data_IF_075418917819
#
_entry.id   IF_075418917819
#
_cell.length_a   1.000
_cell.length_b   1.000
_cell.length_c   1.000
_cell.angle_alpha   90.00
_cell.angle_beta   90.00
_cell.angle_gamma   90.00
#
_symmetry.space_group_name_H-M   'P 1'
#
loop_
_entity.id
_entity.type
_entity.pdbx_description
1 polymer ?
#
# COMPACT_ATOMS: atom_id res chain seq x y z
N UNK A 1 -18.75 7.72 -1.19
CA UNK A 1 -18.12 6.43 -0.52
C UNK A 1 -16.87 5.94 -0.49
N UNK A 2 -16.19 5.45 0.94
CA UNK A 2 -15.13 5.33 1.44
C UNK A 2 -14.86 4.37 0.98
N UNK A 3 -14.05 3.26 0.23
CA UNK A 3 -13.24 2.03 0.04
C UNK A 3 -11.64 2.32 0.91
N UNK A 4 -11.48 1.39 2.13
CA UNK A 4 -10.13 1.05 2.25
C UNK A 4 -9.65 -0.03 1.98
N UNK A 5 -8.40 -0.38 1.91
CA UNK A 5 -8.06 -1.65 0.83
C UNK A 5 -6.58 -1.94 1.86
N UNK A 6 -6.55 -2.03 2.99
CA UNK A 6 -5.10 -3.28 3.26
C UNK A 6 -4.36 -4.41 3.08
N UNK A 7 -3.40 -4.86 3.25
CA UNK A 7 -2.90 -5.82 2.87
C UNK A 7 -1.53 -5.73 3.00
N UNK A 8 -0.31 -6.94 3.38
CA UNK A 8 0.94 -7.25 3.09
C UNK A 8 1.45 -6.55 1.96
N UNK A 9 2.94 -6.34 1.56
CA UNK A 9 3.13 -6.49 0.48
C UNK A 9 3.31 -7.83 -0.66
N UNK A 10 3.17 -7.15 -1.84
CA UNK A 10 2.85 -7.79 -3.36
C UNK A 10 1.36 -8.52 -3.41
N UNK A 11 0.68 -7.96 -2.25
CA UNK A 11 -0.98 -9.42 -1.48
C UNK A 11 -1.42 -8.63 -2.86
N UNK A 12 -1.61 -7.70 -4.06
CA UNK A 12 -2.30 -7.68 -5.28
C UNK A 12 -3.21 -6.24 -4.79
N UNK A 13 -3.28 -5.87 -3.23
CA UNK A 13 -4.26 -4.80 -2.86
C UNK A 13 -4.21 -3.97 -3.84
N UNK A 14 -3.01 -3.26 -4.30
CA UNK A 14 -2.96 -2.02 -5.66
C UNK A 14 -4.07 -2.29 -7.01
N UNK A 15 -3.77 -3.59 -7.28
CA UNK A 15 -4.56 -3.53 -8.96
C UNK A 15 -5.78 -4.13 -8.36
N UNK A 16 -6.67 -4.72 -7.47
CA UNK A 16 -7.58 -4.31 -7.09
C UNK A 16 -8.39 -3.09 -6.31
N UNK A 17 -7.44 -2.37 -6.02
CA UNK A 17 -7.91 -1.32 -5.18
C UNK A 17 -8.07 -0.07 -6.75
N UNK A 18 -7.57 -0.36 -7.51
CA UNK A 18 -7.27 0.11 -8.73
C UNK A 18 -8.86 -0.08 -9.40
N UNK A 19 -9.03 -1.24 -9.63
CA UNK A 19 -10.41 -1.65 -10.33
C UNK A 19 -11.37 -0.99 -9.65
N UNK A 20 -11.14 -1.57 -8.52
CA UNK A 20 -13.02 -1.21 -7.64
C UNK A 20 -12.87 0.60 -8.13
N UNK A 21 -11.78 1.70 -7.74
CA UNK A 21 -12.19 2.77 -8.25
C UNK A 21 -12.54 3.34 -9.54
N UNK A 22 -12.11 2.35 -10.56
CA UNK A 22 -12.54 2.56 -11.71
C UNK A 22 -14.51 1.80 -12.06
N UNK A 23 -14.41 0.52 -11.21
CA UNK A 23 -15.62 0.31 -10.86
C UNK A 23 -16.59 1.39 -10.35
N UNK A 24 -16.65 2.08 -9.64
CA UNK A 24 -17.23 2.84 -8.40
C UNK A 24 -17.23 4.66 -9.24
N UNK A 25 -16.19 4.70 -10.20
CA UNK A 25 -16.16 6.09 -10.66
C UNK A 25 -15.54 6.80 -9.87
N UNK A 26 -14.77 6.48 -8.86
CA UNK A 26 -13.97 7.32 -7.99
C UNK A 26 -12.38 7.26 -7.87
N UNK A 27 -12.33 8.36 -7.36
CA UNK A 27 -10.54 8.27 -7.63
C UNK A 27 -9.71 7.51 -6.74
N UNK A 28 -8.60 7.33 -6.97
CA UNK A 28 -7.59 5.87 -6.35
C UNK A 28 -6.34 6.92 -5.58
N UNK A 29 -5.90 6.14 -4.93
CA UNK A 29 -4.70 6.75 -3.61
C UNK A 29 -4.63 5.58 -3.72
N UNK A 30 -2.74 5.16 -4.23
CA UNK A 30 -2.11 4.43 -3.62
C UNK A 30 -1.24 4.95 -2.39
N UNK A 31 -1.16 5.29 -0.90
CA UNK A 31 -0.24 5.76 -0.38
C UNK A 31 0.64 5.49 -0.11
N UNK A 32 1.34 4.01 -0.82
CA UNK A 32 2.42 3.42 -0.32
C UNK A 32 3.28 4.46 -1.40
N UNK A 33 2.80 5.03 -2.51
CA UNK A 33 3.48 6.41 -3.51
C UNK A 33 4.13 7.18 -2.43
N UNK A 34 3.48 7.95 -1.29
CA UNK A 34 3.69 8.93 -0.85
C UNK A 34 5.05 8.45 0.30
N UNK A 35 4.95 7.35 0.63
CA UNK A 35 6.06 6.71 1.66
C UNK A 35 7.39 6.69 0.47
N UNK A 36 6.97 6.30 -0.47
CA UNK A 36 7.63 5.71 -1.68
C UNK A 36 8.56 7.74 -2.29
N UNK A 37 7.86 8.45 -1.88
CA UNK A 37 8.38 9.61 -2.33
C UNK A 37 9.52 9.93 -1.78
N UNK A 38 9.06 10.21 -0.17
CA UNK A 38 9.75 10.27 0.83
C UNK A 38 11.05 9.04 0.75
N UNK A 39 10.69 8.13 1.02
CA UNK A 39 12.20 7.65 1.04
C UNK A 39 13.26 7.85 0.00
N UNK A 40 12.56 8.07 -1.66
CA UNK A 40 13.29 8.62 -2.82
C UNK A 40 13.75 10.06 -2.62
N UNK A 41 13.32 11.03 -1.95
CA UNK A 41 13.76 12.23 -1.71
C UNK A 41 14.57 12.04 -0.52
N UNK A 42 14.73 11.41 0.35
CA UNK A 42 15.60 11.24 1.11
C UNK A 42 16.82 10.87 0.90
N UNK A 43 17.22 9.98 -0.79
CA UNK A 43 18.29 9.55 -1.28
C UNK A 43 18.45 10.27 -1.85
N UNK A 44 17.78 11.13 -2.67
CA UNK A 44 18.38 12.68 -3.57
C UNK A 44 18.86 13.99 -2.30
N UNK A 45 18.75 13.73 -1.40
CA UNK A 45 19.01 14.30 -0.55
C UNK A 45 20.63 13.89 0.19
N UNK A 46 21.11 12.75 -0.25
CA UNK A 46 22.20 11.96 0.49
C UNK A 46 22.03 11.89 1.95
N UNK A 47 20.46 11.81 2.84
CA UNK A 47 20.20 11.08 3.77
C UNK A 47 19.94 9.66 4.08
N UNK A 48 20.16 9.84 5.58
CA UNK A 48 19.63 7.97 5.83
C UNK A 48 18.27 7.84 6.31
N UNK A 49 17.38 6.84 6.05
CA UNK A 49 16.09 6.45 5.54
C UNK A 49 15.64 6.00 7.08
N UNK A 50 16.35 5.89 7.93
CA UNK A 50 16.62 5.10 9.45
C UNK A 50 16.79 6.38 9.59
N UNK A 51 16.96 7.50 9.93
CA UNK A 51 17.28 8.77 10.34
C UNK A 51 16.01 9.40 10.92
N UNK A 52 14.93 9.70 11.72
CA UNK A 52 14.24 10.52 11.54
C UNK A 52 13.51 11.88 11.04
N UNK A 53 15.09 12.10 11.55
CA UNK A 53 15.05 13.78 11.15
C UNK A 53 15.07 13.86 9.37
N UNK A 54 16.04 13.19 9.01
CA UNK A 54 16.09 12.69 7.73
C UNK A 54 14.70 12.65 6.73
N UNK A 55 13.92 11.84 7.13
CA UNK A 55 12.75 11.17 6.47
C UNK A 55 11.81 12.17 6.67
N UNK A 56 12.01 12.96 8.15
CA UNK A 56 10.88 13.95 8.24
C UNK A 56 11.22 15.28 7.11
N UNK A 57 12.20 15.78 7.22
CA UNK A 57 12.36 16.77 6.03
C UNK A 57 12.22 16.34 4.26
N UNK A 58 12.21 15.37 4.44
CA UNK A 58 11.76 14.45 2.94
C UNK A 58 10.52 14.43 2.54
N UNK A 59 9.46 15.19 3.82
CA UNK A 59 8.23 14.83 3.56
C UNK A 59 7.83 16.09 2.82
N UNK A 60 8.59 17.09 2.54
CA UNK A 60 8.14 18.19 1.85
C UNK A 60 8.42 18.03 -0.22
N UNK A 61 8.68 16.58 -0.76
CA UNK A 61 8.92 16.86 -1.70
C UNK A 61 7.91 17.38 -2.41
N UNK A 62 8.69 17.38 -4.03
CA UNK A 62 7.97 18.12 -4.85
C UNK A 62 6.64 16.83 -5.63
N UNK A 63 5.17 17.54 -5.89
CA UNK A 63 4.24 16.25 -6.02
C UNK A 63 4.80 15.96 -7.70
N UNK A 64 5.34 16.28 -8.65
CA UNK A 64 6.07 15.92 -9.83
C UNK A 64 6.56 14.77 -9.35
N UNK A 65 7.36 14.56 -8.04
CA UNK A 65 7.89 13.48 -7.98
C UNK A 65 7.02 12.27 -8.12
N UNK A 66 6.14 12.04 -7.78
CA UNK A 66 4.82 11.22 -7.97
C UNK A 66 4.63 10.43 -8.99
N UNK A 67 4.97 11.20 -10.42
CA UNK A 67 4.76 11.18 -11.46
C UNK A 67 6.15 10.24 -11.65
N UNK A 68 7.59 9.60 -11.25
CA UNK A 68 8.83 9.01 -11.61
C UNK A 68 8.99 7.97 -11.54
N UNK A 69 8.81 6.91 -12.27
CA UNK A 69 8.32 5.80 -12.16
C UNK A 69 9.88 4.98 -11.48
N UNK A 70 10.83 5.77 -11.41
CA UNK A 70 11.83 5.27 -10.26
C UNK A 70 10.92 4.91 -8.77
N UNK A 71 9.58 5.17 -8.62
CA UNK A 71 8.97 5.02 -7.04
C UNK A 71 8.29 3.77 -7.30
N UNK A 72 7.94 2.89 -8.27
CA UNK A 72 7.69 1.54 -8.62
C UNK A 72 9.01 0.47 -8.59
N UNK A 73 9.98 0.93 -8.73
CA UNK A 73 11.06 0.06 -8.13
C UNK A 73 11.24 -0.81 -6.40
N UNK A 74 12.47 -1.79 -6.80
CA UNK A 74 12.23 -2.74 -5.62
C UNK A 74 13.35 -1.70 -4.35
N UNK A 75 13.80 -0.78 -4.73
CA UNK A 75 14.49 0.12 -4.08
C UNK A 75 14.00 0.69 -3.24
N UNK A 76 13.23 1.65 -4.03
CA UNK A 76 11.97 2.56 -3.08
C UNK A 76 11.50 2.46 -2.69
N UNK A 77 10.65 0.88 -2.91
CA UNK A 77 10.09 0.41 -2.15
C UNK A 77 10.46 -0.70 -0.36
N UNK A 78 12.11 -0.53 -0.62
CA UNK A 78 13.07 -0.71 0.55
C UNK A 78 12.81 0.66 1.26
N UNK A 79 13.36 1.89 0.54
CA UNK A 79 13.04 2.87 1.18
C UNK A 79 11.88 3.33 2.00
N UNK A 80 10.84 3.52 1.58
CA UNK A 80 9.30 3.30 1.78
C UNK A 80 9.22 2.86 2.79
N UNK A 81 9.25 1.59 3.35
CA UNK A 81 9.44 0.42 4.46
C UNK A 81 10.45 1.08 5.54
N UNK A 82 11.23 1.96 5.60
CA UNK A 82 12.34 2.66 6.34
C UNK A 82 11.37 3.50 6.99
N UNK A 83 11.44 4.74 6.22
CA UNK A 83 10.69 5.81 6.73
C UNK A 83 9.44 5.41 7.06
N UNK A 84 8.68 4.75 6.60
CA UNK A 84 6.95 4.56 7.23
C UNK A 84 7.31 3.84 8.62
N UNK A 85 8.18 3.49 9.50
CA UNK A 85 8.22 3.03 10.72
C UNK A 85 8.48 4.79 11.40
N UNK A 86 8.86 5.84 10.79
CA UNK A 86 9.03 7.07 12.12
C UNK A 86 7.82 7.55 12.04
N UNK A 87 7.04 7.88 13.21
CA UNK A 87 5.70 8.32 13.60
C UNK A 87 5.49 9.96 13.04
N UNK A 88 6.35 10.84 13.02
CA UNK A 88 6.76 11.70 12.47
C UNK A 88 6.44 12.32 10.62
N UNK A 89 7.00 10.74 9.98
CA UNK A 89 6.62 10.74 8.56
C UNK A 89 5.57 10.81 8.18
N UNK A 90 4.93 10.14 9.23
CA UNK A 90 3.23 9.04 9.30
C UNK A 90 2.36 10.11 9.26
N UNK A 91 2.49 11.13 10.54
CA UNK A 91 1.75 12.40 10.83
C UNK A 91 2.03 13.91 9.51
N UNK A 92 2.93 13.74 8.83
CA UNK A 92 3.18 14.41 8.27
C UNK A 92 2.34 14.17 6.77
N UNK A 93 2.39 13.04 6.22
CA UNK A 93 1.51 12.83 5.18
C UNK A 93 0.43 12.27 5.79
N UNK A 94 -0.31 12.11 6.82
CA UNK A 94 -2.01 11.65 7.32
C UNK A 94 -2.37 12.99 6.95
N UNK A 95 -2.64 14.27 6.93
CA UNK A 95 -3.54 15.24 6.46
C UNK A 95 -3.74 14.90 5.08
N UNK A 96 -3.01 14.76 4.23
CA UNK A 96 -2.52 14.55 2.81
C UNK A 96 -3.67 12.85 2.30
N UNK A 97 -3.76 12.21 3.07
CA UNK A 97 -4.36 10.81 2.83
C UNK A 97 -5.71 11.46 3.76
N UNK A 98 -5.82 11.48 3.99
CA UNK A 98 -7.28 11.99 4.96
C UNK A 98 -7.77 12.87 4.26
N UNK A 99 -7.12 14.21 3.96
CA UNK A 99 -8.35 15.06 2.70
C UNK A 99 -8.59 14.21 1.51
N UNK A 100 -7.70 13.27 0.92
CA UNK A 100 -8.07 12.38 0.00
C UNK A 100 -9.03 11.68 0.05
N UNK A 101 -9.48 10.78 1.35
CA UNK A 101 -10.13 9.84 1.38
C UNK A 101 -11.14 10.51 1.78
N UNK A 102 -11.76 11.81 2.53
CA UNK A 102 -13.02 12.46 2.27
C UNK A 102 -13.09 13.42 1.84
N UNK A 103 -13.06 13.71 0.24
CA UNK A 103 -13.18 14.34 -1.09
C UNK A 103 -14.82 14.16 -1.10
N UNK A 104 -15.40 15.05 -1.71
CA UNK A 104 -16.85 15.10 -2.37
C UNK A 104 -16.28 13.96 -3.28
N UNK A 105 -17.57 12.93 -3.53
CA UNK A 105 -17.65 12.08 -4.57
C UNK A 105 -17.21 10.23 -3.72
N UNK A 106 -16.49 10.55 -2.85
CA UNK A 106 -15.90 9.25 -2.37
C UNK A 106 -14.30 9.30 -2.95
N UNK A 107 -13.82 7.82 -2.42
CA UNK A 107 -13.23 7.50 -3.08
C UNK A 107 -12.03 5.84 -2.80
N UNK A 108 -11.19 5.55 -3.14
CA UNK A 108 -10.21 4.41 -2.80
C UNK A 108 -9.02 4.19 -2.89
N UNK A 109 -8.51 4.19 -0.92
CA UNK A 109 -7.44 3.91 -0.51
C UNK A 109 -6.83 2.81 -1.01
N UNK A 110 -5.40 2.31 -0.97
CA UNK A 110 -4.20 1.48 -0.58
C UNK A 110 -3.55 1.75 0.17
N UNK A 111 -3.13 0.34 1.23
CA UNK A 111 -2.11 1.07 1.94
C UNK A 111 -1.60 -0.01 3.38
N UNK A 112 -1.69 0.47 4.16
CA UNK A 112 -1.38 -0.87 5.12
C UNK A 112 -1.98 -0.74 6.42
N UNK A 113 -2.66 0.45 6.83
CA UNK A 113 -3.64 1.00 8.25
C UNK A 113 -4.57 2.13 7.45
N UNK A 114 -4.93 2.03 6.21
CA UNK A 114 -5.96 2.79 5.83
C UNK A 114 -7.54 2.61 6.82
N UNK A 115 -8.20 1.50 6.52
CA UNK A 115 -9.35 0.95 7.68
C UNK A 115 -8.77 1.11 9.04
N UNK A 116 -7.86 1.70 9.48
CA UNK A 116 -7.06 1.29 10.97
C UNK A 116 -7.17 2.90 11.56
N UNK A 117 -6.68 3.71 11.06
CA UNK A 117 -5.82 4.87 11.08
C UNK A 117 -6.41 5.87 10.08
N UNK A 118 -6.32 5.86 8.50
CA UNK A 118 -6.79 6.67 7.77
C UNK A 118 -8.07 7.29 7.64
N UNK A 119 -8.68 6.52 8.13
CA UNK A 119 -10.17 6.30 7.20
C UNK A 119 -11.13 5.21 8.20
N UNK A 120 -10.74 5.19 9.29
CA UNK A 120 -11.47 3.90 10.23
C UNK A 120 -12.55 4.34 10.10
N UNK A 121 -13.48 5.26 9.59
CA UNK A 121 -15.16 5.42 8.80
C UNK A 121 -15.67 5.13 7.67
N UNK A 122 -14.41 4.59 7.13
CA UNK A 122 -14.47 3.99 5.59
C UNK A 122 -16.07 2.86 5.55
N UNK A 123 -16.75 3.07 4.55
CA UNK A 123 -17.81 2.11 4.53
C UNK A 123 -17.78 1.40 4.02
N UNK A 124 -16.53 0.71 3.49
CA UNK A 124 -16.20 -0.50 3.21
C UNK A 124 -14.80 -0.71 3.32
N UNK A 125 -14.19 -1.50 4.32
CA UNK A 125 -12.62 -1.97 4.79
C UNK A 125 -12.77 -3.81 4.37
N UNK A 126 -11.41 -3.25 3.45
CA UNK A 126 -11.11 -4.86 2.99
C UNK A 126 -9.62 -4.88 3.62
N UNK A 127 -9.39 -6.33 3.64
CA UNK A 127 -7.34 -6.67 4.05
C UNK A 127 -7.83 -8.39 3.12
N UNK A 128 -6.72 -7.65 2.23
CA UNK A 128 -6.00 -8.56 0.89
C UNK A 128 -4.86 -9.15 1.51
N UNK A 129 -4.88 -10.48 1.13
CA UNK A 129 -4.00 -11.49 1.80
C UNK A 129 -3.67 -12.43 1.18
N UNK A 130 -2.29 -13.17 0.96
CA UNK A 130 -1.87 -14.25 0.31
C UNK A 130 -0.54 -14.85 0.87
N UNK A 131 -0.39 -15.93 0.79
CA UNK A 131 0.59 -16.73 1.58
C UNK A 131 1.80 -15.86 0.60
N UNK A 132 2.99 -15.88 2.04
CA UNK A 132 4.32 -15.36 1.03
C UNK A 132 4.84 -15.76 -0.03
N UNK A 133 4.94 -16.76 -0.62
CA UNK A 133 5.37 -17.76 -1.26
C UNK A 133 4.48 -17.16 -2.75
N UNK A 134 2.96 -17.21 -2.56
CA UNK A 134 1.82 -16.63 -4.14
C UNK A 134 2.66 -15.04 -3.90
N UNK A 135 2.89 -14.19 -3.14
CA UNK A 135 3.04 -12.85 -3.24
C UNK A 135 4.63 -12.72 -3.70
N UNK A 136 5.27 -13.61 -3.49
CA UNK A 136 6.71 -13.70 -3.85
C UNK A 136 7.07 -14.23 -5.36
N UNK A 137 5.94 -14.96 -5.64
CA UNK A 137 5.88 -15.97 -7.35
C UNK A 137 4.85 -14.64 -8.11
N UNK A 138 3.82 -13.86 -7.61
CA UNK A 138 3.42 -13.11 -8.16
C UNK A 138 4.97 -11.34 -8.59
N UNK A 139 5.37 -11.41 -7.61
CA UNK A 139 6.28 -10.46 -7.57
C UNK A 139 7.74 -10.96 -8.89
N UNK A 140 8.17 -11.97 -8.72
CA UNK A 140 8.91 -12.31 -9.23
C UNK A 140 8.69 -12.32 -11.17
N UNK A 141 7.05 -12.67 -10.99
CA UNK A 141 7.00 -12.71 -12.72
C UNK A 141 6.62 -10.75 -13.36
N UNK A 142 6.02 -10.22 -11.79
CA UNK A 142 6.13 -9.19 -12.79
C UNK A 142 7.61 -8.60 -12.74
N UNK A 143 8.62 -8.74 -12.33
CA UNK A 143 9.97 -8.13 -12.64
C UNK A 143 10.50 -8.66 -13.77
N UNK A 144 10.61 -10.32 -13.74
CA UNK A 144 10.56 -10.65 -14.95
C UNK A 144 10.24 -10.34 -16.51
N UNK A 145 8.68 -9.77 -15.74
CA UNK A 145 7.96 -9.44 -17.33
C UNK A 145 8.79 -7.81 -17.49
N UNK A 146 9.32 -7.12 -16.80
CA UNK A 146 10.11 -6.00 -16.83
C UNK A 146 11.42 -6.17 -16.99
N UNK A 147 12.30 -7.70 -17.42
CA UNK A 147 13.34 -8.02 -17.68
C UNK A 147 14.51 -7.56 -16.42
N UNK A 148 13.48 -8.03 -15.12
CA UNK A 148 14.82 -7.97 -14.41
C UNK A 148 14.58 -8.85 -13.31
N UNK A 149 16.17 -9.70 -13.52
CA UNK A 149 16.47 -10.58 -13.30
C UNK A 149 17.17 -10.93 -11.59
N UNK A 150 15.86 -11.41 -10.81
CA UNK A 150 16.20 -11.56 -9.36
C UNK A 150 15.85 -12.77 -8.62
N UNK A 151 16.50 -13.99 -8.11
CA UNK A 151 16.35 -15.03 -7.75
C UNK A 151 14.55 -14.92 -6.43
N UNK A 152 14.15 -16.44 -6.83
CA UNK A 152 12.84 -15.75 -6.43
C UNK A 152 12.57 -15.95 -5.02
N UNK A 153 14.03 -16.26 -4.01
CA UNK A 153 14.41 -16.41 -3.04
C UNK A 153 14.37 -15.23 -2.29
N UNK A 154 15.24 -14.74 -2.75
CA UNK A 154 15.50 -13.12 -2.38
C UNK A 154 14.54 -11.91 -2.42
N UNK A 155 13.67 -12.45 -3.30
CA UNK A 155 12.07 -11.56 -3.08
C UNK A 155 11.40 -12.46 -2.34
N UNK A 156 11.59 -13.57 -2.16
CA UNK A 156 10.87 -14.07 -0.97
C UNK A 156 11.54 -13.39 0.88
N UNK A 157 12.47 -13.60 0.82
CA UNK A 157 12.91 -12.66 1.64
C UNK A 157 12.74 -11.78 1.89
N UNK A 158 13.02 -10.38 1.04
CA UNK A 158 12.33 -9.12 1.40
C UNK A 158 10.94 -8.83 1.36
N UNK A 159 10.16 -9.82 0.97
CA UNK A 159 8.83 -9.72 1.43
C UNK A 159 8.60 -9.51 3.17
N UNK A 160 9.09 -10.78 3.18
CA UNK A 160 8.84 -11.41 4.49
C UNK A 160 9.62 -10.69 5.70
N UNK A 161 11.19 -9.43 5.34
CA UNK A 161 11.52 -8.80 5.99
C UNK A 161 10.48 -7.18 6.28
N UNK A 162 9.87 -7.31 4.90
CA UNK A 162 9.15 -6.02 5.06
C UNK A 162 7.82 -6.41 5.44
N UNK A 163 7.17 -7.31 5.61
CA UNK A 163 6.24 -7.73 6.37
C UNK A 163 6.11 -7.72 7.65
N UNK A 164 7.27 -8.29 8.12
CA UNK A 164 7.97 -8.14 9.37
C UNK A 164 8.17 -6.48 10.64
N UNK A 165 8.81 -5.81 9.32
CA UNK A 165 8.93 -4.07 9.48
C UNK A 165 7.50 -3.52 9.86
N UNK A 166 6.40 -3.57 8.22
CA UNK A 166 4.76 -3.68 8.85
C UNK A 166 4.25 -3.67 9.82
N UNK A 167 4.28 -5.23 10.22
CA UNK A 167 3.41 -6.01 11.64
C UNK A 167 3.78 -5.62 12.89
N UNK A 168 5.65 -5.15 12.88
CA UNK A 168 5.88 -5.04 14.00
C UNK A 168 6.15 -3.56 14.79
N UNK A 169 5.70 -2.79 14.02
CA UNK A 169 6.14 -1.03 14.24
C UNK A 169 4.95 -0.67 15.05
N UNK A 170 5.21 0.25 16.01
CA UNK A 170 5.07 0.44 17.27
C UNK A 170 3.79 1.66 17.06
N UNK A 171 3.56 2.40 16.06
CA UNK A 171 2.99 3.20 14.98
C UNK A 171 1.78 2.54 13.85
N UNK A 172 0.73 2.71 13.99
CA UNK A 172 -0.06 1.63 13.07
C UNK A 172 0.05 0.76 12.73
N UNK A 173 0.21 -0.43 13.50
CA UNK A 173 0.89 -1.39 12.32
C UNK A 173 -0.17 -2.13 11.47
N UNK A 174 0.39 -2.88 10.50
CA UNK A 174 -0.35 -3.57 9.64
C UNK A 174 -1.12 -5.07 10.22
N UNK A 175 -2.53 -4.55 10.00
CA UNK A 175 -2.99 -5.40 10.94
C UNK A 175 -4.86 -4.95 10.38
N UNK A 176 -6.20 -6.25 10.13
CA UNK A 176 -7.09 -6.10 9.65
C UNK A 176 -7.94 -5.33 10.61
N UNK A 177 -8.83 -4.51 10.32
CA UNK A 177 -9.65 -3.57 11.05
C UNK A 177 -10.39 -4.64 11.51
N UNK A 178 -11.15 -4.84 12.99
CA UNK A 178 -12.33 -5.57 13.36
C UNK A 178 -13.24 -5.83 12.37
N UNK A 179 -13.88 -4.71 11.71
CA UNK A 179 -14.88 -4.88 10.63
C UNK A 179 -13.93 -4.72 9.43
N UNK A 180 -13.11 -5.32 8.80
CA UNK A 180 -12.55 -5.29 7.49
C UNK A 180 -13.22 -6.89 6.90
N UNK A 181 -12.91 -7.44 5.76
CA UNK A 181 -13.70 -8.34 5.16
C UNK A 181 -11.95 -9.01 4.93
N UNK A 182 -11.46 -9.79 5.24
CA UNK A 182 -10.41 -10.20 5.12
C UNK A 182 -10.39 -11.35 3.80
N UNK A 183 -9.87 -11.40 2.50
CA UNK A 183 -9.65 -12.13 1.74
C UNK A 183 -8.54 -12.50 1.50
N UNK A 184 -7.97 -13.91 1.52
CA UNK A 184 -7.12 -14.54 0.89
C UNK A 184 -7.32 -15.13 -0.39
N UNK A 185 -6.47 -14.09 -1.12
CA UNK A 185 -6.32 -14.59 -2.63
C UNK A 185 -5.16 -15.49 -3.22
N UNK A 186 -4.77 -16.22 -2.16
CA UNK A 186 -3.82 -17.56 -2.91
C UNK A 186 -4.03 -18.63 -3.64
N UNK A 187 -5.10 -18.89 -3.76
CA UNK A 187 -5.29 -20.22 -5.14
C UNK A 187 -6.24 -19.07 -5.85
N UNK A 188 -5.84 -17.63 -6.27
CA UNK A 188 -6.87 -16.53 -7.07
C UNK A 188 -5.91 -16.09 -7.93
N UNK A 189 -6.51 -16.66 -9.56
CA UNK A 189 -6.25 -15.40 -10.50
C UNK A 189 -6.42 -13.77 -10.21
N UNK A 190 -5.87 -13.10 -11.64
CA UNK A 190 -6.66 -11.35 -11.05
C UNK A 190 -7.96 -11.47 -11.05
N UNK A 191 -8.22 -12.30 -11.85
CA UNK A 191 -9.75 -11.61 -12.50
C UNK A 191 -10.35 -12.57 -10.96
N UNK A 192 -10.29 -13.55 -11.15
CA UNK A 192 -10.84 -14.54 -9.64
C UNK A 192 -10.75 -13.28 -7.98
N UNK A 193 -9.46 -13.13 -8.04
CA UNK A 193 -9.34 -12.15 -7.37
C UNK A 193 -10.38 -11.09 -6.83
N UNK A 194 -10.25 -10.19 -8.17
CA UNK A 194 -11.25 -8.98 -8.27
C UNK A 194 -12.62 -9.43 -8.14
N UNK A 195 -13.26 -10.16 -8.62
CA UNK A 195 -14.37 -10.93 -9.06
C UNK A 195 -15.02 -10.84 -7.18
N UNK A 196 -13.84 -11.64 -7.16
CA UNK A 196 -14.44 -12.33 -4.80
C UNK A 196 -14.58 -10.58 -4.45
N UNK A 197 -13.66 -10.00 -4.35
CA UNK A 197 -13.43 -9.08 -3.78
C UNK A 197 -14.71 -8.10 -4.13
N UNK A 198 -14.90 -7.67 -5.23
CA UNK A 198 -16.41 -7.18 -5.84
C UNK A 198 -17.36 -7.07 -5.35
N UNK A 199 -17.39 -8.52 -5.55
CA UNK A 199 -18.88 -9.72 -4.82
C UNK A 199 -19.05 -8.94 -3.37
N UNK A 200 -17.66 -9.38 -2.65
CA UNK A 200 -17.86 -8.78 -1.06
C UNK A 200 -18.05 -7.31 -0.60
N UNK A 201 -17.27 -6.68 -1.30
CA UNK A 201 -17.45 -5.19 -1.61
C UNK A 201 -19.50 -4.54 -1.70
N UNK A 202 -20.13 -4.92 -2.94
CA UNK A 202 -21.64 -5.02 -3.01
C UNK A 202 -22.54 -5.31 -1.97
N UNK A 203 -22.32 -6.22 -1.47
CA UNK A 203 -22.97 -7.21 -0.42
C UNK A 203 -22.43 -5.90 0.93
N UNK A 204 -21.49 -5.73 1.24
CA UNK A 204 -21.61 -4.33 2.16
C UNK A 204 -21.97 -3.18 2.16
N UNK A 205 -21.73 -3.01 0.93
CA UNK A 205 -22.77 -1.71 0.65
C UNK A 205 -24.18 -1.76 0.60
N UNK A 206 -24.64 -3.15 0.22
CA UNK A 206 -26.59 -3.35 0.19
C UNK A 206 -27.12 -3.25 1.70
N UNK A 207 -26.08 -3.79 2.55
CA UNK A 207 -26.59 -3.75 3.75
C UNK A 207 -26.90 -2.25 4.43
#
# INVERSE_FOLDING_TARGET
MIIAVDGPTASGKGTIAKRLAAHFGVPHLDTGLLYRAVGRQVAINDGDPDNEADALAACGFDDALLQDEVLRSEETGGLASRVSIHPSVREALFQRQRAFAEQPGGAVLDGRDIGTVIAPDANVKLFITASVQERARRRWLEMTGREIEIPLAEIEKDIVARDARDINRADAPLKAAPDALVIDTTSFDREQAFEAVLEAVKQQIAQ
#
